data_IF_519541856057
#
_entry.id   IF_519541856057
#
_cell.length_a   1.000
_cell.length_b   1.000
_cell.length_c   1.000
_cell.angle_alpha   90.00
_cell.angle_beta   90.00
_cell.angle_gamma   90.00
#
_symmetry.space_group_name_H-M   'P 1'
#
loop_
_entity.id
_entity.type
_entity.pdbx_description
1 polymer ?
#
# COMPACT_ATOMS: atom_id res chain seq x y z
N UNK A 1 24.32 -0.20 -1.50
CA UNK A 1 22.94 1.17 -1.65
C UNK A 1 22.33 1.85 -0.83
N UNK A 2 22.34 2.68 -0.44
CA UNK A 2 21.25 3.44 0.25
C UNK A 2 19.43 3.55 -0.11
N UNK A 3 18.51 3.19 0.83
CA UNK A 3 17.47 3.79 0.69
C UNK A 3 16.92 5.33 0.63
N UNK A 4 16.32 6.15 -0.01
CA UNK A 4 15.74 7.19 0.24
C UNK A 4 14.21 7.13 0.80
N UNK A 5 14.17 8.00 1.84
CA UNK A 5 12.59 8.20 2.61
C UNK A 5 12.14 9.17 1.63
N UNK A 6 11.42 9.05 1.14
CA UNK A 6 10.49 10.17 -0.08
C UNK A 6 9.34 11.03 0.94
N UNK A 7 9.72 11.87 1.86
CA UNK A 7 9.00 12.58 2.28
C UNK A 7 8.64 13.67 1.40
N UNK A 8 8.81 13.68 0.50
CA UNK A 8 8.41 14.79 -0.62
C UNK A 8 6.63 14.53 -0.92
N UNK A 9 5.93 13.58 -1.05
CA UNK A 9 4.43 13.15 -0.92
C UNK A 9 3.80 13.93 -0.19
N UNK A 10 4.34 14.55 1.28
CA UNK A 10 3.15 15.43 2.02
C UNK A 10 3.09 16.79 1.90
N UNK A 11 3.58 17.27 0.47
CA UNK A 11 3.37 18.84 0.29
C UNK A 11 2.00 19.06 -0.50
N UNK A 12 1.51 20.28 -0.40
CA UNK A 12 0.68 20.74 -0.85
C UNK A 12 0.63 20.17 -2.48
N UNK A 13 -0.91 19.33 -2.61
CA UNK A 13 -0.76 19.30 -4.40
C UNK A 13 0.11 18.28 -4.58
N UNK A 14 1.48 17.65 -4.05
CA UNK A 14 1.71 16.54 -4.42
C UNK A 14 0.51 15.08 -3.84
N UNK A 15 0.76 14.02 -4.80
CA UNK A 15 -0.26 12.84 -4.90
C UNK A 15 0.80 11.93 -4.67
N UNK A 16 0.09 10.93 -4.05
CA UNK A 16 0.27 9.24 -4.02
C UNK A 16 -0.16 8.29 -4.56
N UNK A 17 -0.05 6.95 -4.95
CA UNK A 17 -1.09 6.28 -5.53
C UNK A 17 -2.39 5.96 -4.39
N UNK A 18 -3.02 5.55 -5.26
CA UNK A 18 -4.45 5.13 -4.54
C UNK A 18 -4.53 3.51 -4.24
N UNK A 19 -5.10 3.10 -2.83
CA UNK A 19 -4.84 1.84 -2.57
C UNK A 19 -5.69 0.98 -3.35
N UNK A 20 -5.18 -0.21 -3.77
CA UNK A 20 -5.78 -0.98 -4.71
C UNK A 20 -6.25 -0.52 -6.40
N UNK A 21 -5.28 0.64 -6.53
CA UNK A 21 -5.11 0.69 -7.47
C UNK A 21 -3.93 0.53 -9.05
N UNK A 22 -4.37 0.22 -10.14
CA UNK A 22 -3.20 -0.64 -11.19
C UNK A 22 -2.26 0.13 -11.47
N UNK A 23 -0.70 -0.30 -11.45
CA UNK A 23 0.07 0.41 -12.19
C UNK A 23 0.13 -0.16 -13.42
N UNK A 24 0.79 1.03 -14.03
CA UNK A 24 1.04 0.95 -15.57
C UNK A 24 2.76 0.52 -15.82
N UNK A 25 2.92 -1.05 -15.59
CA UNK A 25 3.97 -1.68 -15.66
C UNK A 25 3.30 -3.27 -16.44
N UNK A 26 4.31 -3.89 -17.02
CA UNK A 26 4.42 -5.55 -17.33
C UNK A 26 3.60 -5.99 -16.59
N UNK A 27 3.12 -6.78 -16.34
CA UNK A 27 1.82 -7.75 -15.85
C UNK A 27 1.10 -6.80 -14.67
N UNK A 28 0.59 -5.98 -15.45
CA UNK A 28 -0.40 -4.56 -14.02
C UNK A 28 -0.56 -5.01 -13.15
N UNK A 29 0.86 -5.06 -12.16
CA UNK A 29 0.85 -4.82 -10.47
C UNK A 29 -0.33 -3.60 -9.92
N UNK A 30 -1.08 -4.36 -8.85
CA UNK A 30 -1.85 -3.38 -7.74
C UNK A 30 -1.22 -3.07 -6.67
N UNK A 31 -1.28 -1.45 -6.17
CA UNK A 31 -0.80 -1.43 -4.96
C UNK A 31 -1.84 -1.50 -3.67
N UNK A 32 -1.87 -2.97 -3.56
CA UNK A 32 -2.75 -3.48 -2.57
C UNK A 32 -1.79 -3.01 -1.29
N UNK A 33 -2.79 -2.63 0.15
CA UNK A 33 -2.61 -2.84 1.29
C UNK A 33 -2.03 -4.33 1.91
N UNK A 34 -1.11 -4.30 2.80
CA UNK A 34 -0.86 -5.39 3.28
C UNK A 34 -0.41 -5.16 5.11
N UNK A 35 -0.54 -6.31 5.22
CA UNK A 35 0.00 -6.40 7.21
C UNK A 35 1.47 -6.25 7.24
N UNK A 36 1.77 -5.79 8.24
CA UNK A 36 3.36 -6.35 8.66
C UNK A 36 3.92 -7.21 8.55
N UNK A 37 2.67 -8.58 9.34
CA UNK A 37 3.44 -9.91 9.09
C UNK A 37 3.88 -10.16 7.54
N UNK A 38 2.56 -9.96 6.90
CA UNK A 38 2.62 -10.34 5.03
C UNK A 38 3.92 -10.05 4.52
N UNK A 39 4.13 -8.61 5.12
CA UNK A 39 5.28 -7.61 4.80
C UNK A 39 7.01 -8.46 4.57
N UNK A 40 7.04 -9.53 5.53
CA UNK A 40 7.99 -10.73 6.19
C UNK A 40 8.35 -11.21 4.76
N UNK A 41 7.24 -11.69 4.16
CA UNK A 41 7.13 -13.07 3.38
C UNK A 41 7.15 -12.41 1.55
N UNK A 42 6.59 -11.27 1.52
CA UNK A 42 6.75 -10.94 0.34
C UNK A 42 7.68 -10.00 -0.69
N UNK A 43 8.25 -11.15 -1.24
CA UNK A 43 9.55 -11.22 -1.98
C UNK A 43 9.54 -9.80 -3.04
N UNK A 44 8.52 -9.35 -3.47
CA UNK A 44 8.03 -7.90 -4.24
C UNK A 44 7.41 -7.35 -4.47
N UNK A 45 7.62 -5.45 -4.50
CA UNK A 45 6.53 -4.83 -4.38
C UNK A 45 5.07 -5.26 -5.52
N UNK A 46 5.68 -5.94 -6.73
CA UNK A 46 4.76 -6.50 -7.52
C UNK A 46 3.53 -7.89 -6.98
N UNK A 47 4.20 -7.62 -6.01
CA UNK A 47 3.41 -9.32 -5.66
C UNK A 47 1.83 -9.34 -5.89
N UNK A 48 0.95 -8.42 -5.43
CA UNK A 48 -0.36 -8.71 -6.12
C UNK A 48 -0.29 -7.91 -7.73
N UNK A 49 -1.49 -8.49 -8.67
CA UNK A 49 -1.74 -7.86 -9.89
C UNK A 49 -3.10 -7.94 -10.15
N UNK A 50 -3.56 -7.40 -11.60
CA UNK A 50 -5.31 -7.29 -11.90
C UNK A 50 -5.94 -8.35 -11.98
N UNK A 51 -4.67 -9.61 -12.14
CA UNK A 51 -5.28 -10.99 -12.54
C UNK A 51 -5.97 -11.53 -10.91
N UNK A 52 -5.08 -11.39 -9.77
CA UNK A 52 -6.03 -11.17 -8.41
C UNK A 52 -6.79 -10.71 -7.75
N UNK A 53 -7.88 -10.02 -8.63
CA UNK A 53 -9.33 -9.90 -8.33
C UNK A 53 -9.47 -10.62 -7.18
N UNK A 54 -9.96 -11.62 -7.70
CA UNK A 54 -10.85 -12.36 -6.67
C UNK A 54 -10.28 -12.62 -4.79
N UNK A 55 -9.54 -12.76 -4.81
CA UNK A 55 -8.39 -12.08 -3.55
C UNK A 55 -8.15 -10.87 -2.95
N UNK A 56 -7.86 -9.62 -4.21
CA UNK A 56 -8.05 -8.64 -3.80
C UNK A 56 -9.10 -7.81 -3.40
N UNK A 57 -10.42 -8.75 -3.67
CA UNK A 57 -11.71 -8.56 -3.18
C UNK A 57 -11.46 -9.09 -1.67
N UNK A 58 -11.33 -10.45 -1.91
CA UNK A 58 -11.52 -10.75 -0.73
C UNK A 58 -10.49 -10.05 0.71
N UNK A 59 -9.46 -9.62 0.55
CA UNK A 59 -8.41 -8.95 1.47
C UNK A 59 -8.88 -7.52 1.68
N UNK A 60 -9.95 -7.03 0.90
CA UNK A 60 -10.46 -5.35 0.63
C UNK A 60 -11.41 -5.00 1.96
N UNK A 61 -12.44 -6.42 2.14
CA UNK A 61 -13.10 -6.62 3.24
C UNK A 61 -12.17 -7.72 4.67
N UNK A 62 -11.52 -8.02 4.87
CA UNK A 62 -10.47 -8.78 5.30
C UNK A 62 -10.66 -8.00 6.73
N UNK A 63 -10.23 -8.44 7.99
CA UNK A 63 -10.67 -8.19 9.22
C UNK A 63 -9.57 -7.78 9.50
N UNK A 64 -8.14 -8.62 9.07
CA UNK A 64 -6.56 -7.86 8.74
C UNK A 64 -6.66 -6.86 8.81
N UNK A 65 -7.44 -6.01 7.90
CA UNK A 65 -7.21 -4.53 7.21
C UNK A 65 -7.83 -3.81 7.44
N UNK A 66 -8.76 -4.37 8.72
CA UNK A 66 -10.22 -3.01 9.44
C UNK A 66 -8.92 -2.19 9.80
N UNK A 67 -9.63 -0.76 9.78
CA UNK A 67 -9.07 0.29 10.10
C UNK A 67 -7.58 0.84 9.11
N UNK A 68 -6.90 -0.29 7.91
CA UNK A 68 -5.79 0.52 7.69
C UNK A 68 -6.79 1.50 6.73
N UNK A 69 -5.03 2.36 6.73
CA UNK A 69 -5.31 3.83 6.33
C UNK A 69 -6.13 4.91 7.01
N UNK A 70 -6.30 4.95 8.04
CA UNK A 70 -6.90 5.44 9.17
C UNK A 70 -6.24 5.91 10.47
N UNK A 71 -5.88 6.80 10.71
CA UNK A 71 -4.79 7.03 12.33
C UNK A 71 -5.54 8.12 13.29
N UNK A 72 -6.56 8.00 14.08
CA UNK A 72 -6.96 9.34 15.25
C UNK A 72 -5.63 9.12 15.78
N UNK A 73 -4.52 9.97 15.64
CA UNK A 73 -3.24 10.20 16.51
C UNK A 73 -2.95 11.96 15.83
N UNK A 74 -2.08 11.97 16.67
CA UNK A 74 -1.61 13.54 16.78
C UNK A 74 -0.02 13.47 17.03
N UNK A 75 0.59 14.44 16.11
CA UNK A 75 2.32 14.79 16.41
C UNK A 75 2.63 15.02 17.45
N UNK A 76 3.40 14.69 18.33
CA UNK A 76 3.74 14.90 19.63
C UNK A 76 4.41 16.19 19.37
N UNK A 77 4.26 16.90 20.90
CA UNK A 77 4.74 18.39 20.56
C UNK A 77 6.58 18.41 20.05
N UNK A 78 6.62 19.35 19.84
CA UNK A 78 8.43 19.79 19.58
C UNK A 78 9.30 20.18 20.74
#
# INVERSE_FOLDING_TARGET
>A
GRIFVDYLRNQRGATAIMPYSARSRPGAPVAAPITWAEMKTIDAPSHFHVGDAPELKKRAVSKSLAGWGRADQSLPDL
#
